data_IF_547291725481
#
_entry.id   IF_547291725481
#
_cell.length_a   1.000
_cell.length_b   1.000
_cell.length_c   1.000
_cell.angle_alpha   90.00
_cell.angle_beta   90.00
_cell.angle_gamma   90.00
#
_symmetry.space_group_name_H-M   'P 1'
#
loop_
_entity.id
_entity.type
_entity.pdbx_description
1 polymer ?
#
# COMPACT_ATOMS: atom_id res chain seq x y z
N UNK A 1 -22.53 -14.76 -1.69
CA UNK A 1 -21.90 -13.65 -0.63
C UNK A 1 -22.02 -12.10 -0.92
N UNK A 2 -21.65 -10.96 -0.07
CA UNK A 2 -21.76 -10.13 -0.56
C UNK A 2 -20.18 -9.13 -0.54
N UNK A 3 -19.15 -8.52 -1.61
CA UNK A 3 -18.06 -8.32 -1.82
C UNK A 3 -17.99 -6.82 -1.70
N UNK A 4 -17.43 -5.91 -1.22
CA UNK A 4 -16.96 -4.35 -1.18
C UNK A 4 -15.97 -4.18 -1.55
N UNK A 5 -15.48 -3.93 -2.88
CA UNK A 5 -14.31 -3.79 -3.61
C UNK A 5 -14.23 -2.37 -3.69
N UNK A 6 -12.65 -1.95 -2.41
CA UNK A 6 -12.24 -1.10 -2.59
C UNK A 6 -10.84 -0.97 -3.50
N UNK A 7 -10.93 -0.12 -4.69
CA UNK A 7 -9.85 -0.03 -5.35
C UNK A 7 -9.42 1.39 -6.01
N UNK A 8 -8.39 1.28 -6.34
CA UNK A 8 -7.36 2.58 -6.75
C UNK A 8 -7.45 2.25 -8.58
N UNK A 9 -8.23 3.32 -9.18
CA UNK A 9 -7.71 3.14 -10.13
C UNK A 9 -6.33 3.66 -11.10
N UNK A 10 -5.93 4.42 -9.92
CA UNK A 10 -4.48 4.94 -10.23
C UNK A 10 -3.39 3.50 -10.05
N UNK A 11 -3.49 2.16 -9.73
CA UNK A 11 -2.72 1.33 -9.31
C UNK A 11 -2.43 0.78 -10.84
N UNK A 12 -1.02 0.39 -10.72
CA UNK A 12 -0.81 -0.57 -11.86
C UNK A 12 -0.30 0.80 -12.92
N UNK A 13 0.05 1.69 -12.76
CA UNK A 13 0.75 2.95 -13.75
C UNK A 13 -1.05 2.93 -14.47
N UNK A 14 -2.24 3.29 -13.92
CA UNK A 14 -3.49 3.46 -14.33
C UNK A 14 -4.08 2.32 -14.99
N UNK A 15 -4.10 1.18 -14.42
CA UNK A 15 -4.79 -0.06 -14.93
C UNK A 15 -5.00 -0.45 -13.93
N UNK A 16 -5.25 -0.20 -12.45
CA UNK A 16 -6.23 -0.65 -11.52
C UNK A 16 -7.65 -0.68 -11.89
N UNK A 17 -8.40 -0.08 -12.30
CA UNK A 17 -9.51 -0.48 -12.59
C UNK A 17 -9.88 -1.64 -13.60
N UNK A 18 -9.46 -1.58 -14.51
CA UNK A 18 -9.28 -2.55 -15.53
C UNK A 18 -9.23 -4.29 -14.49
N UNK A 19 -7.92 -4.05 -13.75
CA UNK A 19 -7.18 -4.95 -13.15
C UNK A 19 -8.32 -5.68 -12.30
N UNK A 20 -8.51 -4.69 -11.70
CA UNK A 20 -9.52 -5.02 -10.62
C UNK A 20 -10.81 -5.86 -11.31
N UNK A 21 -11.45 -5.55 -11.88
CA UNK A 21 -12.70 -6.15 -12.68
C UNK A 21 -12.03 -7.75 -13.11
N UNK A 22 -10.85 -7.73 -13.11
CA UNK A 22 -10.28 -9.41 -13.32
C UNK A 22 -10.65 -9.86 -11.94
N UNK A 23 -11.25 -10.40 -10.84
CA UNK A 23 -11.61 -10.23 -9.04
C UNK A 23 -12.97 -10.86 -9.66
N UNK A 24 -13.89 -10.90 -10.49
CA UNK A 24 -15.16 -11.24 -10.65
C UNK A 24 -14.87 -12.66 -11.04
N UNK A 25 -13.96 -13.23 -11.79
CA UNK A 25 -13.25 -14.80 -12.10
C UNK A 25 -13.23 -15.33 -10.87
N UNK A 26 -13.28 -14.87 -9.79
CA UNK A 26 -12.80 -15.52 -8.35
C UNK A 26 -14.26 -15.36 -7.91
N UNK A 27 -14.65 -14.51 -7.70
CA UNK A 27 -16.30 -14.07 -6.99
C UNK A 27 -17.26 -14.68 -7.92
N UNK A 28 -17.53 -15.72 -8.80
CA UNK A 28 -18.79 -15.85 -9.72
C UNK A 28 -19.60 -16.29 -8.37
N UNK A 29 -21.21 -15.58 -8.74
CA UNK A 29 -21.98 -16.13 -8.15
C UNK A 29 -22.37 -15.02 -7.01
N UNK A 30 -21.39 -14.60 -6.63
CA UNK A 30 -21.40 -13.46 -4.93
C UNK A 30 -22.18 -12.41 -5.91
N UNK A 31 -22.31 -10.93 -5.32
CA UNK A 31 -22.51 -9.66 -5.11
C UNK A 31 -21.15 -9.16 -5.05
N UNK A 32 -20.97 -8.08 -5.75
CA UNK A 32 -19.91 -7.17 -5.88
C UNK A 32 -20.24 -5.71 -6.27
N UNK A 33 -19.57 -4.90 -5.24
CA UNK A 33 -19.87 -3.78 -5.50
C UNK A 33 -18.48 -2.51 -5.62
N UNK A 34 -18.33 -2.16 -6.23
CA UNK A 34 -17.23 -1.06 -6.31
C UNK A 34 -16.90 0.29 -5.62
N UNK A 35 -15.68 0.62 -5.31
CA UNK A 35 -15.75 1.42 -4.90
C UNK A 35 -14.27 2.16 -5.04
N UNK A 36 -14.54 3.52 -5.94
CA UNK A 36 -13.28 4.16 -6.08
C UNK A 36 -12.82 5.19 -4.89
N UNK A 37 -11.37 4.62 -4.72
CA UNK A 37 -10.60 5.37 -3.18
C UNK A 37 -9.98 6.38 -3.72
N UNK A 38 -10.22 6.99 -5.24
CA UNK A 38 -10.26 8.74 -5.13
C UNK A 38 -11.24 9.62 -4.91
N UNK A 39 -12.17 8.95 -4.79
CA UNK A 39 -13.62 9.58 -5.05
C UNK A 39 -14.37 9.20 -3.07
N UNK A 40 -13.93 8.50 -2.60
CA UNK A 40 -14.73 7.93 -1.11
C UNK A 40 -13.57 7.69 -0.43
N UNK A 41 -14.12 8.32 0.71
CA UNK A 41 -13.00 8.00 2.16
C UNK A 41 -13.50 6.44 2.60
N UNK A 42 -12.03 5.87 2.63
CA UNK A 42 -11.92 4.44 3.46
C UNK A 42 -13.17 4.47 4.74
N UNK A 43 -12.63 5.24 5.67
CA UNK A 43 -13.29 5.04 7.22
C UNK A 43 -15.03 5.21 6.82
N UNK A 44 -15.31 6.19 6.10
CA UNK A 44 -16.76 6.26 5.54
C UNK A 44 -17.71 5.34 4.92
N UNK A 45 -16.82 4.67 4.23
CA UNK A 45 -17.28 3.22 3.39
C UNK A 45 -17.32 1.79 4.24
N UNK A 46 -16.25 2.05 5.48
CA UNK A 46 -16.07 0.83 6.35
C UNK A 46 -17.26 1.08 7.06
N UNK A 47 -17.19 2.41 7.26
CA UNK A 47 -18.70 2.95 9.02
C UNK A 47 -20.20 2.07 8.31
N UNK A 48 -20.14 1.95 7.00
CA UNK A 48 -21.55 2.26 6.03
C UNK A 48 -21.74 0.29 5.56
N UNK A 49 -20.58 -0.09 5.62
CA UNK A 49 -20.52 -1.63 5.11
C UNK A 49 -20.96 -2.46 6.78
N UNK A 50 -21.95 -3.61 6.21
CA UNK A 50 -22.54 -4.51 7.52
C UNK A 50 -21.36 -5.51 7.91
N UNK A 51 -20.78 -5.91 8.78
CA UNK A 51 -20.12 -6.61 9.69
C UNK A 51 -20.27 -7.75 8.63
N UNK A 52 -21.67 -8.11 8.24
CA UNK A 52 -20.93 -9.71 7.87
C UNK A 52 -20.88 -9.72 6.31
N UNK A 53 -20.71 -8.93 5.93
CA UNK A 53 -20.10 -8.23 4.61
C UNK A 53 -18.19 -8.44 4.51
N UNK A 54 -17.97 -8.87 3.26
CA UNK A 54 -16.36 -8.59 2.89
C UNK A 54 -16.08 -7.65 2.43
N UNK A 55 -15.26 -7.39 2.88
CA UNK A 55 -14.01 -6.26 2.05
C UNK A 55 -13.38 -6.92 1.59
N UNK A 56 -12.86 -5.96 0.18
CA UNK A 56 -11.25 -6.40 -0.69
C UNK A 56 -11.14 -5.22 -0.93
N UNK A 57 -9.78 -4.90 -0.51
CA UNK A 57 -9.12 -3.95 -0.78
C UNK A 57 -7.72 -4.23 -2.41
N UNK A 58 -8.64 -3.52 -3.47
CA UNK A 58 -7.65 -3.87 -4.71
C UNK A 58 -7.09 -2.38 -5.18
N UNK A 59 -5.51 -3.32 -5.01
CA UNK A 59 -4.44 -1.97 -5.73
C UNK A 59 -2.67 -2.57 -5.54
N UNK A 60 -1.86 -1.70 -5.12
CA UNK A 60 -0.58 -2.05 -5.06
C UNK A 60 -0.45 -1.99 -3.33
N UNK A 61 0.58 -2.32 -3.02
CA UNK A 61 1.35 -1.95 -1.96
C UNK A 61 0.85 -0.37 -0.77
N UNK A 62 1.27 0.38 -1.91
CA UNK A 62 0.79 2.39 -1.29
C UNK A 62 -0.92 1.90 -0.89
N UNK A 63 -1.38 1.44 -1.61
CA UNK A 63 -2.84 1.10 -1.57
C UNK A 63 -3.33 0.35 -0.31
N UNK A 64 -2.51 -0.22 0.17
CA UNK A 64 -2.97 -1.30 1.08
C UNK A 64 -2.23 -0.78 2.45
N UNK A 65 -0.82 -0.05 2.22
CA UNK A 65 -0.04 0.58 3.39
C UNK A 65 -1.10 2.17 3.89
N UNK A 66 -2.33 2.53 2.91
CA UNK A 66 -3.10 3.66 2.77
C UNK A 66 -4.18 3.21 3.96
N UNK A 67 -5.00 1.95 3.10
CA UNK A 67 -5.90 1.55 3.78
C UNK A 67 -5.78 1.13 5.40
N UNK A 68 -4.59 0.90 5.76
CA UNK A 68 -4.34 0.28 7.86
C UNK A 68 -3.88 1.62 8.14
N UNK A 69 -2.95 2.56 7.49
CA UNK A 69 -3.30 3.54 8.27
C UNK A 69 -4.71 4.04 8.68
N UNK A 70 -5.38 4.04 7.48
CA UNK A 70 -6.86 5.38 7.76
C UNK A 70 -7.35 4.23 8.57
N UNK A 71 -7.26 2.79 8.63
CA UNK A 71 -8.40 2.60 9.39
C UNK A 71 -7.84 2.16 11.09
N UNK A 72 -6.42 2.39 11.11
CA UNK A 72 -5.67 2.41 12.42
C UNK A 72 -6.46 2.31 14.09
N UNK A 73 -7.39 3.25 13.74
CA UNK A 73 -8.20 3.90 14.98
C UNK A 73 -9.52 2.94 15.53
N UNK A 74 -10.19 2.68 13.86
CA UNK A 74 -11.53 2.34 14.13
C UNK A 74 -12.13 0.82 14.07
N UNK A 75 -10.66 0.06 14.14
CA UNK A 75 -10.85 -1.41 14.40
C UNK A 75 -11.95 -1.91 13.47
N UNK A 76 -11.33 -2.41 12.51
CA UNK A 76 -11.87 -3.18 11.50
C UNK A 76 -12.28 -4.39 12.08
N UNK A 77 -13.47 -5.37 11.96
CA UNK A 77 -14.62 -6.35 12.35
C UNK A 77 -14.95 -7.22 11.60
N UNK A 78 -14.56 -7.03 9.86
CA UNK A 78 -14.88 -7.19 8.41
C UNK A 78 -13.46 -8.25 8.27
N UNK A 79 -14.15 -9.32 7.35
CA UNK A 79 -13.16 -10.59 6.57
C UNK A 79 -12.39 -8.98 5.62
N UNK A 80 -11.44 -8.80 5.43
CA UNK A 80 -10.34 -7.96 4.84
C UNK A 80 -9.92 -9.11 3.54
N UNK A 81 -9.98 -9.13 2.46
CA UNK A 81 -9.00 -9.58 1.58
C UNK A 81 -8.67 -8.62 0.60
N UNK A 82 -6.74 -9.19 0.40
CA UNK A 82 -5.81 -7.87 -0.81
C UNK A 82 -6.35 -9.06 -1.72
N UNK A 83 -6.60 -7.86 -2.64
CA UNK A 83 -6.11 -8.51 -4.47
C UNK A 83 -5.07 -7.47 -5.20
N UNK A 84 -3.56 -8.28 -5.35
CA UNK A 84 -2.76 -7.42 -5.68
C UNK A 84 -2.83 -7.01 -7.48
N UNK A 85 -2.83 -5.52 -7.43
CA UNK A 85 -2.89 -4.76 -9.16
C UNK A 85 -2.08 -3.72 -9.35
N UNK A 86 -1.33 -3.96 -8.69
CA UNK A 86 0.21 -2.48 -8.28
C UNK A 86 0.93 -3.06 -9.18
N UNK A 87 1.68 -2.21 -9.10
CA UNK A 87 3.36 -2.56 -10.38
C UNK A 87 4.24 -3.57 -9.11
N UNK A 88 4.79 -3.42 -8.41
CA UNK A 88 5.50 -4.05 -7.22
C UNK A 88 4.89 -4.96 -6.67
N UNK A 89 3.75 -4.85 -5.75
CA UNK A 89 3.51 -6.04 -4.94
C UNK A 89 3.97 -6.39 -3.89
N UNK A 90 5.07 -6.32 -3.05
CA UNK A 90 6.08 -7.00 -2.53
C UNK A 90 5.20 -7.54 -1.25
N UNK A 91 3.97 -7.27 -0.90
CA UNK A 91 3.55 -7.79 0.25
C UNK A 91 2.90 -8.94 -0.13
N UNK A 92 1.84 -9.30 -1.46
CA UNK A 92 1.24 -10.21 -1.61
C UNK A 92 2.40 -11.79 -2.49
N UNK A 93 4.02 -10.88 -2.26
CA UNK A 93 5.06 -11.81 -3.15
C UNK A 93 5.39 -12.63 -1.53
N UNK A 94 5.34 -11.60 -0.19
CA UNK A 94 5.98 -12.19 0.56
C UNK A 94 4.91 -13.35 1.26
N UNK A 95 3.71 -13.01 0.93
CA UNK A 95 2.65 -14.38 1.02
C UNK A 95 2.66 -15.32 0.32
N UNK A 96 3.34 -14.97 -0.89
CA UNK A 96 3.92 -16.18 -1.66
C UNK A 96 2.87 -16.40 -2.93
N UNK A 97 1.83 -15.06 -3.06
CA UNK A 97 1.30 -14.58 -3.47
C UNK A 97 1.68 -14.04 -5.38
N UNK A 98 0.93 -13.85 -5.97
CA UNK A 98 1.39 -12.97 -7.40
C UNK A 98 0.54 -11.62 -7.55
N UNK A 99 0.60 -10.93 -8.75
CA UNK A 99 -0.50 -9.83 -8.91
C UNK A 99 -1.18 -10.60 -9.56
N UNK A 100 -3.04 -10.51 -9.42
CA UNK A 100 -4.57 -11.01 -10.24
C UNK A 100 -4.13 -12.31 -9.89
N UNK A 101 -3.63 -12.88 -8.81
CA UNK A 101 -3.72 -14.25 -8.11
C UNK A 101 -5.47 -13.74 -7.19
N UNK A 102 -6.15 -15.44 -6.74
CA UNK A 102 -7.41 -15.21 -6.19
C UNK A 102 -7.14 -13.84 -4.88
N UNK A 103 -8.10 -13.26 -4.64
CA UNK A 103 -8.26 -12.36 -3.36
C UNK A 103 -7.41 -12.99 -1.75
N UNK A 104 -6.24 -12.80 -0.86
CA UNK A 104 -6.00 -13.56 -0.43
C UNK A 104 -6.33 -12.89 1.31
N UNK A 105 -7.22 -13.56 2.25
CA UNK A 105 -7.65 -13.32 3.51
C UNK A 105 -6.23 -12.53 4.13
N UNK A 106 -6.13 -11.41 4.91
CA UNK A 106 -5.77 -10.40 5.25
C UNK A 106 -5.45 -9.93 6.95
N UNK A 107 -6.63 -10.17 7.36
CA UNK A 107 -6.55 -9.77 8.67
C UNK A 107 -5.54 -10.42 9.80
N UNK A 108 -5.29 -11.38 9.55
CA UNK A 108 -3.85 -11.68 10.67
C UNK A 108 -2.72 -11.29 10.28
N UNK A 109 -2.45 -10.83 8.83
CA UNK A 109 -1.09 -10.25 8.43
C UNK A 109 -1.03 -8.33 8.78
N UNK A 110 -2.25 -7.85 9.33
CA UNK A 110 -2.38 -5.98 9.30
C UNK A 110 -2.78 -6.22 10.85
N UNK A 111 -2.94 -7.00 11.45
CA UNK A 111 -3.28 -6.45 12.85
C UNK A 111 -2.03 -6.09 13.66
N UNK A 112 -1.16 -6.72 13.66
CA UNK A 112 0.01 -6.23 14.28
C UNK A 112 0.95 -6.13 13.66
N UNK A 113 1.07 -4.43 12.97
CA UNK A 113 1.89 -4.59 12.07
C UNK A 113 2.85 -3.19 12.46
N UNK A 114 3.98 -3.09 12.22
CA UNK A 114 5.20 -2.21 12.70
C UNK A 114 4.61 -0.69 12.55
N UNK A 115 5.39 0.10 13.77
CA UNK A 115 4.99 1.30 13.54
C UNK A 115 6.24 2.28 13.18
N UNK A 116 5.87 3.16 12.88
CA UNK A 116 7.31 4.61 12.83
C UNK A 116 6.71 5.67 12.89
N UNK A 117 7.09 6.57 14.13
CA UNK A 117 7.10 8.05 14.04
C UNK A 117 8.16 8.89 13.18
N UNK A 118 8.08 10.06 13.05
CA UNK A 118 7.99 10.83 12.25
C UNK A 118 7.87 12.31 12.48
N UNK A 119 8.67 12.98 12.56
CA UNK A 119 7.90 14.28 13.30
C UNK A 119 6.60 14.14 14.60
N UNK A 120 6.44 13.03 15.25
CA UNK A 120 5.64 13.51 16.35
C UNK A 120 4.10 12.36 15.73
N UNK A 121 4.48 12.14 14.28
CA UNK A 121 3.34 10.90 13.75
C UNK A 121 3.35 10.05 13.59
N UNK A 122 2.34 8.93 14.02
CA UNK A 122 3.10 7.38 14.06
C UNK A 122 2.34 7.06 12.75
N UNK A 123 2.45 6.36 12.24
CA UNK A 123 2.56 5.80 11.12
C UNK A 123 2.67 3.77 10.97
N UNK A 124 1.62 3.21 10.46
CA UNK A 124 1.91 1.62 10.49
C UNK A 124 2.70 1.61 8.62
N UNK A 125 3.71 0.61 8.96
CA UNK A 125 3.67 0.50 7.12
C UNK A 125 3.65 -1.43 7.09
N UNK A 126 3.71 -1.39 5.92
CA UNK A 126 3.76 -3.28 5.64
C UNK A 126 4.70 -3.58 4.98
N UNK A 127 6.07 -3.04 4.48
CA UNK A 127 6.59 -3.66 3.78
C UNK A 127 8.13 -2.97 4.81
N UNK A 128 8.52 -2.03 4.10
CA UNK A 128 9.35 -1.24 5.06
C UNK A 128 9.53 0.33 4.79
N UNK A 129 10.47 1.08 5.67
CA UNK A 129 10.97 2.10 5.63
C UNK A 129 11.93 2.51 5.41
N UNK A 130 11.77 3.07 3.53
CA UNK A 130 12.98 3.50 3.11
C UNK A 130 13.38 4.85 3.80
N UNK A 131 15.00 5.01 3.77
CA UNK A 131 15.32 6.66 3.94
C UNK A 131 16.76 6.74 3.30
N UNK A 132 17.08 8.00 3.02
CA UNK A 132 18.09 8.14 2.15
C UNK A 132 18.46 8.59 0.65
N UNK A 133 18.46 7.63 0.15
CA UNK A 133 18.30 7.45 -1.35
C UNK A 133 16.78 6.95 -1.91
N UNK A 134 16.05 6.04 -0.82
CA UNK A 134 14.88 5.54 -1.09
C UNK A 134 13.95 6.71 -0.65
N UNK A 135 13.87 7.39 0.16
CA UNK A 135 13.32 8.46 0.48
C UNK A 135 13.35 9.37 -1.07
N UNK A 136 14.48 10.28 -0.99
CA UNK A 136 14.54 10.90 -2.38
C UNK A 136 13.78 9.94 -3.58
N UNK A 137 13.96 8.84 -3.72
CA UNK A 137 13.48 8.19 -5.11
C UNK A 137 11.60 8.26 -5.18
N UNK A 138 11.05 8.01 -3.44
CA UNK A 138 9.61 8.11 -3.46
C UNK A 138 9.10 9.62 -3.39
N UNK A 139 10.06 10.78 -3.11
CA UNK A 139 9.91 12.08 -3.27
C UNK A 139 9.98 12.61 -4.27
N UNK A 140 10.42 12.16 -5.32
CA UNK A 140 10.65 12.69 -6.71
C UNK A 140 9.59 11.80 -7.33
N UNK A 141 9.41 10.56 -7.20
CA UNK A 141 8.07 9.74 -7.97
C UNK A 141 7.07 10.08 -7.54
N UNK A 142 6.72 10.51 -6.16
CA UNK A 142 5.08 11.38 -6.44
C UNK A 142 5.23 12.71 -6.62
N UNK A 143 6.24 13.73 -6.92
CA UNK A 143 6.28 15.00 -7.31
C UNK A 143 5.93 14.49 -9.21
N UNK A 144 6.30 13.74 -9.96
CA UNK A 144 6.09 13.35 -11.04
C UNK A 144 4.90 12.58 -11.46
N UNK A 145 4.11 11.84 -9.99
CA UNK A 145 3.21 11.43 -10.45
C UNK A 145 2.10 12.73 -10.46
N UNK A 146 2.16 13.41 -9.41
CA UNK A 146 1.69 14.73 -9.49
C UNK A 146 1.13 15.64 -10.58
N UNK A 147 1.72 15.64 -11.53
CA UNK A 147 2.09 16.54 -12.53
C UNK A 147 2.10 15.97 -13.80
N UNK A 148 2.37 13.93 -13.95
CA UNK A 148 1.49 13.77 -14.97
C UNK A 148 0.93 12.08 -14.87
N UNK A 149 0.32 11.67 -15.35
CA UNK A 149 0.12 10.17 -15.38
C UNK A 149 0.65 9.04 -16.23
N UNK A 150 1.56 10.20 -17.03
CA UNK A 150 3.00 8.80 -17.35
C UNK A 150 3.61 7.91 -16.03
N UNK A 151 4.57 6.77 -16.50
CA UNK A 151 4.68 5.64 -15.65
C UNK A 151 6.30 6.34 -14.82
N UNK A 152 6.15 6.01 -13.39
CA UNK A 152 7.09 6.83 -13.61
C UNK A 152 8.27 5.68 -13.40
N UNK A 153 9.33 6.08 -13.69
CA UNK A 153 10.98 5.64 -13.87
C UNK A 153 11.71 5.71 -12.77
N UNK A 154 11.19 4.91 -11.55
CA UNK A 154 12.18 4.69 -9.87
C UNK A 154 13.67 4.46 -10.76
N UNK A 155 14.13 3.64 -11.63
CA UNK A 155 15.32 3.07 -11.85
C UNK A 155 16.41 4.29 -12.26
N UNK A 156 15.69 5.24 -13.32
CA UNK A 156 16.14 6.70 -13.68
C UNK A 156 16.65 7.53 -12.97
N UNK A 157 15.36 7.49 -11.82
CA UNK A 157 15.40 8.52 -10.38
C UNK A 157 16.67 8.15 -9.97
N UNK A 158 16.68 6.89 -9.21
CA UNK A 158 17.35 5.90 -8.51
C UNK A 158 19.07 6.32 -9.07
N UNK A 159 19.46 6.23 -10.02
CA UNK A 159 20.71 6.40 -10.65
C UNK A 159 20.93 8.24 -10.58
N UNK A 160 20.01 8.55 -10.76
CA UNK A 160 20.37 10.36 -11.04
C UNK A 160 20.65 10.50 -9.68
N UNK A 161 19.56 10.14 -8.80
CA UNK A 161 19.81 10.28 -7.11
C UNK A 161 21.25 10.35 -6.49
N UNK A 162 21.71 8.75 -6.90
CA UNK A 162 23.30 8.26 -6.31
C UNK A 162 24.23 9.23 -6.91
N UNK A 163 24.08 9.54 -8.36
CA UNK A 163 25.72 10.25 -8.82
C UNK A 163 24.89 11.77 -8.70
N UNK A 164 23.93 12.29 -8.32
CA UNK A 164 23.71 13.91 -8.21
C UNK A 164 23.32 14.37 -7.13
N UNK A 165 22.70 13.49 -6.13
CA UNK A 165 22.48 14.03 -4.91
C UNK A 165 22.33 13.37 -3.45
N UNK A 166 22.57 12.07 -4.11
CA UNK A 166 23.02 11.18 -2.58
C UNK A 166 24.59 11.62 -1.90
N UNK A 167 24.43 12.09 -0.69
CA UNK A 167 25.35 12.27 0.89
C UNK A 167 25.73 11.32 1.57
N UNK A 168 26.51 10.20 1.55
CA UNK A 168 26.27 9.61 2.39
C UNK A 168 26.78 10.32 4.53
N UNK A 169 25.58 9.67 5.16
CA UNK A 169 25.16 10.22 5.97
C UNK A 169 25.41 9.18 7.21
N UNK A 170 25.72 9.98 8.53
CA UNK A 170 25.49 9.19 9.47
C UNK A 170 24.70 9.13 9.53
N UNK A 171 23.62 7.74 10.95
CA UNK A 171 22.37 7.38 10.70
C UNK A 171 22.19 6.53 12.26
N UNK A 172 21.84 7.35 13.16
CA UNK A 172 21.20 6.42 14.61
C UNK A 172 19.78 6.24 14.74
N UNK A 173 19.64 4.83 14.74
CA UNK A 173 18.30 4.19 14.83
C UNK A 173 17.66 3.25 16.29
N UNK A 174 17.14 3.53 16.78
CA UNK A 174 16.66 3.01 17.79
C UNK A 174 15.54 2.38 17.28
N UNK A 175 15.08 0.49 17.69
CA UNK A 175 14.22 -0.37 17.36
C UNK A 175 14.28 -1.38 18.72
N UNK A 176 13.18 -0.88 19.16
CA UNK A 176 13.06 -1.79 21.09
C UNK A 176 13.41 -1.59 21.86
N UNK A 177 14.21 -0.48 21.46
CA UNK A 177 14.60 0.41 22.88
C UNK A 177 16.29 -0.16 22.62
N UNK A 178 16.90 -0.80 20.93
CA UNK A 178 18.02 -0.84 21.04
C UNK A 178 18.42 0.12 20.00
N UNK A 179 19.74 0.76 20.07
CA UNK A 179 20.10 1.17 19.59
C UNK A 179 21.28 0.96 18.96
N UNK A 180 21.51 1.67 17.58
CA UNK A 180 22.48 1.18 15.91
C UNK A 180 22.94 2.43 15.38
N UNK A 181 23.66 2.28 14.92
CA UNK A 181 24.61 3.47 14.87
C UNK A 181 25.37 3.16 13.34
N UNK A 182 25.07 4.10 12.54
CA UNK A 182 25.57 3.61 11.48
C UNK A 182 26.53 5.07 10.37
N UNK A 183 27.70 4.53 9.89
CA UNK A 183 28.48 5.90 9.75
C UNK A 183 28.44 5.50 7.74
N UNK A 184 28.16 6.79 7.29
CA UNK A 184 28.24 6.57 5.77
C UNK A 184 27.45 5.78 5.07
N UNK A 185 26.18 5.68 5.56
CA UNK A 185 24.96 5.58 4.69
C UNK A 185 24.16 6.02 3.66
#
# INVERSE_FOLDING_TARGET
>A
MKYHVLYNPKAGNGTGESETKNIEKFLSGDEVVYYDLTQNKTVELIAKIPRSEKIVISGGDGTLNRFVNDTANIGIRHDVYYFATGSGNDFIHDLGGNKGDKPVLINEYIKDLPEVTVNGNTYKFINGVGYGIDGYCCEIGDKLREKSDKPVNYAGIAIKGLLFHFKPRNAEIEVDGKKYTFKKV
#
